data_IF_090091863095
#
_entry.id   IF_090091863095
#
_cell.length_a   1.000
_cell.length_b   1.000
_cell.length_c   1.000
_cell.angle_alpha   90.00
_cell.angle_beta   90.00
_cell.angle_gamma   90.00
#
_symmetry.space_group_name_H-M   'P 1'
#
loop_
_entity.id
_entity.type
_entity.pdbx_description
1 polymer ?
#
# COMPACT_ATOMS: atom_id res chain seq x y z
N UNK A 1 12.92 22.95 5.76
CA UNK A 1 11.21 23.98 5.66
C UNK A 1 10.51 23.29 6.27
N UNK A 2 9.33 24.06 6.29
CA UNK A 2 8.24 23.49 6.96
C UNK A 2 7.49 22.69 5.85
N UNK A 3 6.68 21.68 4.87
CA UNK A 3 5.96 21.64 4.29
C UNK A 3 4.47 21.50 4.38
N UNK A 4 3.48 22.48 3.88
CA UNK A 4 1.93 22.47 4.55
C UNK A 4 1.45 21.57 3.55
N UNK A 5 0.47 20.81 4.16
CA UNK A 5 -0.29 19.39 3.34
C UNK A 5 -2.16 20.21 3.79
N UNK A 6 -2.39 19.73 2.88
CA UNK A 6 -4.04 19.79 2.50
C UNK A 6 -4.02 18.12 2.53
N UNK A 7 -4.83 17.69 3.33
CA UNK A 7 -5.61 16.53 3.82
C UNK A 7 -7.05 16.04 3.23
N UNK A 8 -7.08 15.02 2.24
CA UNK A 8 -8.53 14.81 1.36
C UNK A 8 -8.64 13.72 2.10
N UNK A 9 -9.94 13.72 2.58
CA UNK A 9 -10.63 12.41 3.11
C UNK A 9 -9.95 11.96 4.47
N UNK A 10 -11.04 12.14 5.35
CA UNK A 10 -10.50 12.42 7.04
C UNK A 10 -11.92 11.44 7.80
N UNK A 11 -11.39 9.91 6.90
CA UNK A 11 -11.41 8.69 7.21
C UNK A 11 -10.96 7.93 7.90
N UNK A 12 -10.79 6.54 8.25
CA UNK A 12 -9.92 5.54 9.30
C UNK A 12 -8.57 6.20 8.85
N UNK A 13 -8.06 6.07 7.67
CA UNK A 13 -6.62 6.46 6.73
C UNK A 13 -6.51 7.91 7.13
N UNK A 14 -7.08 8.70 7.11
CA UNK A 14 -6.62 10.01 7.19
C UNK A 14 -6.18 10.60 8.19
N UNK A 15 -6.98 10.05 9.74
CA UNK A 15 -6.72 10.15 10.43
C UNK A 15 -5.38 9.48 11.29
N UNK A 16 -4.61 8.54 10.34
CA UNK A 16 -3.54 7.93 10.62
C UNK A 16 -2.34 9.30 9.92
N UNK A 17 -2.88 9.65 8.62
CA UNK A 17 -2.11 10.42 8.05
C UNK A 17 -1.75 11.91 8.85
N UNK A 18 -2.83 12.31 9.42
CA UNK A 18 -2.87 13.50 10.09
C UNK A 18 -2.42 13.43 11.29
N UNK A 19 -2.14 11.91 11.97
CA UNK A 19 -1.36 12.05 13.03
C UNK A 19 -0.17 11.91 12.41
N UNK A 20 0.53 11.25 11.30
CA UNK A 20 1.88 11.15 11.34
C UNK A 20 2.27 12.93 10.64
N UNK A 21 1.46 13.67 9.65
CA UNK A 21 1.87 14.94 9.79
C UNK A 21 2.12 15.79 10.85
N UNK A 22 0.94 15.58 11.93
CA UNK A 22 1.17 16.43 13.31
C UNK A 22 2.27 16.10 14.31
N UNK A 23 2.99 15.12 13.74
CA UNK A 23 3.87 14.30 14.89
C UNK A 23 5.42 14.85 14.22
N UNK A 24 5.62 15.26 12.69
CA UNK A 24 6.80 15.40 12.29
C UNK A 24 7.02 16.81 12.20
N UNK A 25 8.02 17.43 12.71
CA UNK A 25 8.78 18.45 13.07
C UNK A 25 8.77 19.44 11.55
N UNK A 26 8.91 18.82 10.30
CA UNK A 26 9.32 19.31 9.31
C UNK A 26 7.44 19.76 8.21
N UNK A 27 6.51 19.15 9.18
CA UNK A 27 4.99 19.26 8.14
C UNK A 27 4.74 20.51 9.30
N UNK A 28 3.29 20.49 8.55
CA UNK A 28 2.16 21.09 9.04
C UNK A 28 0.98 21.23 8.42
N UNK A 29 -0.34 20.70 9.04
CA UNK A 29 -1.70 20.06 8.45
C UNK A 29 -1.91 21.67 8.06
N UNK A 30 -2.46 22.22 7.19
CA UNK A 30 -3.23 23.28 6.76
C UNK A 30 -4.60 23.18 6.70
N UNK A 31 -5.12 21.90 6.01
CA UNK A 31 -6.46 22.24 5.58
C UNK A 31 -6.97 20.73 5.59
N UNK A 32 -7.95 20.54 5.72
CA UNK A 32 -8.69 19.25 5.56
C UNK A 32 -9.85 18.74 5.03
N UNK A 33 -10.14 18.34 3.87
CA UNK A 33 -11.50 18.63 3.12
C UNK A 33 -11.95 17.20 3.21
N UNK A 34 -13.13 17.29 3.68
CA UNK A 34 -13.78 15.94 3.57
C UNK A 34 -15.44 16.24 3.55
N UNK A 35 -15.99 15.30 2.58
CA UNK A 35 -18.13 15.83 2.15
C UNK A 35 -18.77 15.55 3.83
N UNK A 36 -17.75 15.02 5.03
CA UNK A 36 -18.59 15.09 5.93
C UNK A 36 -18.07 15.90 6.81
N UNK A 37 -18.90 17.14 7.37
CA UNK A 37 -18.45 18.04 7.91
C UNK A 37 -18.00 17.76 9.05
N UNK A 38 -18.35 16.80 10.10
CA UNK A 38 -18.32 16.46 11.49
C UNK A 38 -16.80 15.46 11.29
N UNK A 39 -16.26 15.30 10.56
CA UNK A 39 -15.08 14.06 10.07
C UNK A 39 -13.98 14.75 10.05
N UNK A 40 -14.41 16.21 9.39
CA UNK A 40 -13.14 17.37 8.26
C UNK A 40 -12.50 18.10 10.20
N UNK A 41 -14.29 18.58 10.27
CA UNK A 41 -13.68 19.51 12.15
C UNK A 41 -13.35 19.11 12.96
N UNK A 42 -13.46 17.62 13.21
CA UNK A 42 -13.04 16.79 14.46
C UNK A 42 -11.05 16.72 13.90
N UNK A 43 -10.96 16.29 12.90
CA UNK A 43 -9.30 16.72 12.56
C UNK A 43 -8.85 17.81 12.22
N UNK A 44 -9.43 18.87 11.91
CA UNK A 44 -9.25 19.99 11.89
C UNK A 44 -8.53 20.97 13.25
N UNK A 45 -9.94 20.43 14.04
CA UNK A 45 -9.98 20.97 15.50
C UNK A 45 -8.83 20.25 16.58
N UNK A 46 -8.45 18.99 16.13
CA UNK A 46 -7.33 18.44 16.92
C UNK A 46 -5.75 18.87 16.45
N UNK A 47 -5.75 19.21 15.13
CA UNK A 47 -4.49 19.74 14.62
C UNK A 47 -4.29 20.87 14.24
N UNK A 48 -5.29 21.81 14.54
CA UNK A 48 -5.44 23.32 14.27
C UNK A 48 -5.50 23.52 12.77
N UNK A 49 -5.78 22.72 12.03
CA UNK A 49 -6.01 23.13 10.42
C UNK A 49 -7.46 23.80 10.49
N UNK A 50 -7.57 24.03 9.22
CA UNK A 50 -8.83 24.72 8.53
C UNK A 50 -9.45 23.57 7.60
N UNK A 51 -10.87 23.77 8.01
CA UNK A 51 -12.20 22.78 7.08
C UNK A 51 -12.13 23.75 5.38
N UNK A 52 -11.69 22.92 4.44
CA UNK A 52 -11.74 23.42 3.41
C UNK A 52 -12.66 22.62 2.34
N UNK A 53 -12.68 22.83 1.09
CA UNK A 53 -13.33 22.18 0.07
C UNK A 53 -11.98 21.82 -0.73
N UNK A 54 -12.02 20.85 -1.65
CA UNK A 54 -11.13 20.74 -2.08
C UNK A 54 -10.55 21.48 -3.58
N UNK A 55 -11.42 22.45 -4.22
CA UNK A 55 -11.01 23.47 -4.64
C UNK A 55 -10.40 24.28 -4.16
N UNK A 56 -10.79 24.78 -3.24
CA UNK A 56 -9.98 26.00 -2.17
C UNK A 56 -8.60 25.34 -1.90
N UNK A 57 -8.42 23.93 -1.64
CA UNK A 57 -7.47 23.37 -1.08
C UNK A 57 -6.55 23.46 -2.40
N UNK A 58 -6.77 23.28 -3.81
CA UNK A 58 -6.04 23.25 -4.65
C UNK A 58 -5.62 24.43 -5.23
N UNK A 59 -6.23 25.76 -5.15
CA UNK A 59 -5.92 26.78 -5.61
C UNK A 59 -5.42 27.61 -4.17
N UNK A 60 -5.02 26.86 -2.89
CA UNK A 60 -3.86 27.79 -1.96
C UNK A 60 -2.94 28.15 -2.47
N UNK A 61 -2.10 29.39 -2.43
CA UNK A 61 -1.17 29.48 -2.23
C UNK A 61 0.00 28.82 -0.68
N UNK A 62 -0.87 28.40 0.15
CA UNK A 62 -0.49 28.43 1.27
C UNK A 62 -0.24 26.70 1.65
N UNK A 63 -0.92 25.94 0.82
CA UNK A 63 -0.51 24.43 0.62
C UNK A 63 0.81 24.09 -0.45
N UNK A 64 1.70 23.18 0.10
CA UNK A 64 2.85 22.78 -0.85
C UNK A 64 2.55 21.26 -1.25
N UNK A 65 2.11 20.44 -0.46
CA UNK A 65 2.14 19.33 -0.72
C UNK A 65 0.29 18.70 -0.28
N UNK A 66 -0.13 17.59 -0.56
CA UNK A 66 -1.41 16.94 -0.37
C UNK A 66 -1.42 15.67 0.07
N UNK A 67 -2.62 15.04 0.69
CA UNK A 67 -2.60 13.66 0.98
C UNK A 67 -3.89 13.23 0.60
N UNK A 68 -3.64 12.60 -0.20
CA UNK A 68 -5.14 11.43 -0.81
C UNK A 68 -5.39 10.73 0.03
N UNK A 69 -6.62 10.67 0.85
CA UNK A 69 -6.81 9.41 1.26
C UNK A 69 -8.80 9.05 1.31
N UNK A 70 -9.35 9.99 -0.03
CA UNK A 70 -10.57 9.74 -0.31
C UNK A 70 -10.76 8.21 -0.55
N UNK A 71 -12.17 8.15 -0.89
CA UNK A 71 -12.53 6.77 -1.83
C UNK A 71 -11.41 6.94 -3.17
N UNK A 72 -11.56 5.60 -3.21
CA UNK A 72 -10.59 5.15 -4.94
C UNK A 72 -10.87 5.48 -6.14
N UNK A 73 -12.69 5.98 -6.21
CA UNK A 73 -12.77 6.00 -7.62
C UNK A 73 -12.20 7.94 -7.80
N UNK A 74 -12.00 8.47 -6.71
CA UNK A 74 -11.68 9.75 -7.19
C UNK A 74 -9.87 10.10 -6.98
N UNK A 75 -9.05 9.04 -6.80
CA UNK A 75 -7.84 9.45 -6.17
C UNK A 75 -6.99 9.56 -7.99
N UNK A 76 -7.20 9.03 -9.15
CA UNK A 76 -6.58 9.23 -9.92
C UNK A 76 -7.17 11.05 -10.61
N UNK A 77 -8.23 11.42 -10.97
CA UNK A 77 -8.52 12.76 -11.06
C UNK A 77 -7.97 13.67 -9.94
N UNK A 78 -8.03 13.47 -8.31
CA UNK A 78 -7.38 14.38 -7.79
C UNK A 78 -6.30 14.56 -7.55
N UNK A 79 -4.97 12.97 -8.03
CA UNK A 79 -3.77 13.19 -8.68
C UNK A 79 -3.14 14.29 -9.27
N UNK A 80 -3.96 14.00 -10.59
CA UNK A 80 -4.11 14.89 -11.71
C UNK A 80 -4.30 16.58 -11.55
N UNK A 81 -5.48 16.50 -10.73
CA UNK A 81 -5.73 18.11 -10.58
C UNK A 81 -4.67 18.87 -10.01
N UNK A 82 -4.53 17.66 -8.67
CA UNK A 82 -3.06 18.53 -8.11
C UNK A 82 -1.52 18.73 -8.67
N UNK A 83 -1.51 17.60 -9.49
CA UNK A 83 -0.17 17.77 -10.21
C UNK A 83 -0.48 18.90 -11.31
N UNK A 84 -1.39 19.24 -11.83
CA UNK A 84 -1.48 20.22 -13.06
C UNK A 84 -0.93 21.91 -11.57
N UNK A 85 -2.04 21.92 -10.58
CA UNK A 85 -1.35 23.13 -9.78
C UNK A 85 -0.06 23.16 -9.35
N UNK A 86 0.63 22.26 -9.75
CA UNK A 86 2.31 22.43 -9.18
C UNK A 86 2.45 21.80 -7.68
N UNK A 87 1.54 21.05 -6.80
CA UNK A 87 1.54 20.78 -5.72
C UNK A 87 2.25 19.20 -5.71
N UNK A 88 2.84 19.04 -4.59
CA UNK A 88 3.43 17.04 -4.36
C UNK A 88 2.36 16.72 -4.24
N UNK A 89 2.07 15.39 -4.58
CA UNK A 89 0.81 14.14 -4.08
C UNK A 89 1.58 13.18 -3.59
N UNK A 90 0.86 13.15 -2.43
CA UNK A 90 0.82 11.50 -1.75
C UNK A 90 -0.71 11.15 -2.05
N UNK A 91 -0.50 9.83 -2.35
CA UNK A 91 -1.91 8.94 -2.56
C UNK A 91 -2.10 7.33 -2.19
N UNK A 92 -3.46 7.31 -1.46
CA UNK A 92 -3.28 6.16 -0.92
C UNK A 92 -3.64 5.34 -1.80
N UNK A 93 -3.31 3.78 -1.69
CA UNK A 93 -3.35 2.65 -3.12
C UNK A 93 -5.02 2.41 -3.04
N UNK A 94 -5.21 1.79 -4.12
CA UNK A 94 -4.78 2.43 -5.44
C UNK A 94 -4.70 3.68 -5.98
N UNK A 95 -3.86 3.82 -6.97
CA UNK A 95 -4.43 5.33 -7.77
C UNK A 95 -5.27 4.87 -8.66
N UNK A 96 -5.60 3.59 -9.54
CA UNK A 96 -7.45 3.15 -9.55
C UNK A 96 -7.34 1.85 -10.21
N UNK A 97 -8.96 1.46 -9.99
CA UNK A 97 -9.05 -0.04 -10.55
C UNK A 97 -8.97 -0.31 -11.70
N UNK A 98 -8.37 0.52 -12.64
CA UNK A 98 -8.33 0.39 -14.02
C UNK A 98 -6.95 0.88 -14.34
N UNK A 99 -6.21 0.11 -14.54
CA UNK A 99 -4.72 -0.07 -15.52
C UNK A 99 -4.62 1.30 -16.82
N UNK A 100 -5.52 1.29 -17.43
CA UNK A 100 -5.51 2.07 -18.21
C UNK A 100 -5.75 3.67 -17.82
N UNK A 101 -6.76 3.15 -16.79
CA UNK A 101 -7.10 4.63 -16.20
C UNK A 101 -5.76 5.45 -15.05
N UNK A 102 -5.01 4.55 -14.45
CA UNK A 102 -3.75 4.87 -14.06
C UNK A 102 -2.32 5.13 -14.86
N UNK A 103 -2.26 4.72 -16.19
CA UNK A 103 -1.50 4.80 -17.27
C UNK A 103 -1.84 6.09 -17.71
N UNK A 104 -3.19 6.85 -18.01
CA UNK A 104 -3.49 7.89 -18.19
C UNK A 104 -3.01 8.51 -16.83
N UNK A 105 -3.20 8.50 -15.78
CA UNK A 105 -3.04 9.87 -14.92
C UNK A 105 -1.20 9.99 -14.59
N UNK A 106 -0.69 8.86 -14.56
CA UNK A 106 1.03 8.57 -14.60
C UNK A 106 1.47 9.46 -16.29
N UNK A 107 0.97 9.56 -16.79
CA UNK A 107 1.61 10.66 -17.90
C UNK A 107 1.27 11.86 -17.49
N UNK A 108 0.02 12.39 -16.84
CA UNK A 108 -0.04 13.81 -16.88
C UNK A 108 1.03 13.99 -15.56
N UNK A 109 1.21 13.33 -14.51
CA UNK A 109 2.10 13.80 -13.65
C UNK A 109 3.56 13.89 -14.25
N UNK A 110 3.95 12.76 -15.29
CA UNK A 110 5.45 12.92 -16.02
C UNK A 110 5.30 14.37 -16.71
N UNK A 111 4.09 14.79 -17.72
CA UNK A 111 4.30 15.82 -18.33
C UNK A 111 3.95 17.02 -17.47
N UNK A 112 3.79 17.06 -16.26
CA UNK A 112 3.71 18.29 -15.26
C UNK A 112 4.60 17.99 -14.10
N UNK A 113 5.95 17.14 -14.50
CA UNK A 113 7.01 16.74 -13.06
C UNK A 113 6.32 16.89 -12.03
N UNK A 114 5.34 16.58 -11.51
CA UNK A 114 5.05 16.73 -9.88
C UNK A 114 5.07 15.53 -9.21
N UNK A 115 5.45 15.71 -8.44
CA UNK A 115 6.02 14.29 -7.37
C UNK A 115 4.83 13.56 -6.79
N UNK A 116 4.77 12.22 -7.01
CA UNK A 116 3.50 11.58 -6.99
C UNK A 116 4.87 10.33 -6.24
N UNK A 117 3.97 10.31 -4.93
CA UNK A 117 4.29 9.08 -4.06
C UNK A 117 2.75 8.25 -3.94
N UNK A 118 2.85 6.74 -4.26
CA UNK A 118 2.00 5.91 -3.73
C UNK A 118 2.23 5.43 -2.17
N UNK A 119 1.22 5.27 -1.75
CA UNK A 119 0.87 4.85 -0.24
C UNK A 119 1.02 3.34 -0.24
N UNK A 120 2.45 2.79 -0.51
CA UNK A 120 2.86 1.55 0.02
C UNK A 120 3.60 1.29 1.20
N UNK A 121 2.93 1.58 2.96
CA UNK A 121 3.20 2.19 3.59
C UNK A 121 4.07 1.38 4.13
N UNK A 122 3.65 -0.47 4.15
CA UNK A 122 4.58 -1.22 4.51
C UNK A 122 6.02 -1.47 3.89
N UNK A 123 6.25 -0.69 3.02
CA UNK A 123 7.68 -0.29 2.33
C UNK A 123 8.44 0.38 3.99
N UNK A 124 7.85 0.92 4.29
CA UNK A 124 8.74 1.95 5.61
C UNK A 124 8.25 1.50 6.90
N UNK A 125 7.68 0.09 7.04
CA UNK A 125 7.63 -0.02 8.57
C UNK A 125 9.31 -0.58 8.99
N UNK A 126 9.58 -0.30 10.40
CA UNK A 126 11.00 -0.91 10.60
C UNK A 126 11.66 -2.18 10.65
N UNK A 127 10.52 -2.94 10.52
CA UNK A 127 11.30 -4.51 10.59
C UNK A 127 11.00 -5.06 9.17
N UNK A 128 10.48 -4.76 8.05
CA UNK A 128 10.41 -4.86 6.52
C UNK A 128 11.66 -4.03 5.92
N UNK A 129 11.94 -2.96 6.91
CA UNK A 129 13.20 -2.51 5.87
C UNK A 129 14.21 -3.00 6.50
N UNK A 130 14.45 -3.68 8.15
CA UNK A 130 15.36 -4.40 8.43
C UNK A 130 15.68 -5.45 7.79
N UNK A 131 14.64 -6.29 7.06
CA UNK A 131 14.45 -7.48 5.70
C UNK A 131 15.27 -7.32 4.94
N UNK A 132 14.73 -5.47 4.56
CA UNK A 132 15.42 -5.58 2.51
C UNK A 132 16.83 -5.34 3.07
N UNK A 133 17.46 -4.56 4.25
CA UNK A 133 18.42 -4.11 4.57
C UNK A 133 19.44 -5.11 4.22
N UNK A 134 19.29 -6.41 5.30
CA UNK A 134 20.04 -7.27 5.47
C UNK A 134 20.01 -7.82 3.58
N UNK A 135 18.98 -8.14 2.87
CA UNK A 135 19.28 -8.69 1.85
C UNK A 135 20.38 -7.80 0.84
N UNK A 136 20.60 -6.79 0.67
CA UNK A 136 21.26 -5.59 0.24
C UNK A 136 22.28 -5.13 0.76
N UNK A 137 22.92 -5.87 2.21
CA UNK A 137 24.15 -6.44 2.56
C UNK A 137 24.53 -7.66 2.04
N UNK A 138 23.90 -8.22 1.36
CA UNK A 138 24.29 -9.61 0.99
C UNK A 138 24.18 -10.74 1.77
N UNK A 139 23.45 -10.90 3.23
CA UNK A 139 23.07 -11.15 4.37
C UNK A 139 22.63 -13.17 3.90
N UNK A 140 22.14 -12.71 3.22
CA UNK A 140 21.43 -14.30 2.54
C UNK A 140 21.62 -14.91 0.95
N UNK A 141 22.92 -13.97 0.21
CA UNK A 141 23.57 -13.89 -0.81
C UNK A 141 22.09 -13.82 -2.08
N UNK A 142 22.40 -14.34 -2.92
CA UNK A 142 21.33 -14.28 -3.97
C UNK A 142 19.88 -14.56 -3.56
N UNK A 143 18.70 -14.03 -3.77
CA UNK A 143 17.11 -14.28 -3.22
C UNK A 143 16.74 -14.81 -4.28
N UNK A 144 16.63 -16.45 -3.67
CA UNK A 144 16.05 -17.48 -4.19
C UNK A 144 14.42 -17.41 -4.17
N UNK A 145 13.76 -17.68 -2.84
CA UNK A 145 12.23 -17.62 -3.02
C UNK A 145 11.53 -16.37 -1.67
N UNK A 146 10.87 -16.20 -1.98
CA UNK A 146 9.73 -15.09 -0.86
C UNK A 146 8.63 -15.70 -0.40
N UNK A 147 8.51 -16.01 1.05
CA UNK A 147 7.07 -16.33 1.50
C UNK A 147 6.34 -14.92 2.23
N UNK A 148 4.77 -14.49 1.82
CA UNK A 148 4.45 -13.52 2.55
C UNK A 148 2.98 -14.27 3.03
N UNK A 149 2.56 -13.79 3.67
CA UNK A 149 1.14 -14.26 4.74
C UNK A 149 0.69 -13.07 5.35
N UNK A 150 -0.62 -12.80 4.69
CA UNK A 150 -1.09 -11.52 5.45
C UNK A 150 -2.37 -11.98 5.59
N UNK A 151 -2.79 -11.36 6.69
CA UNK A 151 -4.35 -12.39 6.64
C UNK A 151 -5.06 -10.83 7.97
N UNK A 152 -6.31 -10.36 7.58
CA UNK A 152 -7.05 -9.41 8.02
C UNK A 152 -7.73 -9.84 9.29
N UNK A 153 -8.00 -8.96 10.42
CA UNK A 153 -8.63 -9.62 11.73
C UNK A 153 -10.25 -10.24 11.62
N UNK A 154 -10.68 -9.91 10.24
CA UNK A 154 -11.92 -9.63 10.07
C UNK A 154 -11.88 -9.07 8.53
N UNK A 155 -13.27 -9.32 7.91
CA UNK A 155 -13.47 -9.19 6.65
C UNK A 155 -14.22 -7.33 6.55
N UNK A 156 -13.78 -6.76 5.46
CA UNK A 156 -14.66 -5.24 5.58
C UNK A 156 -16.33 -5.52 5.10
N UNK A 157 -16.95 -4.84 5.36
CA UNK A 157 -18.52 -4.65 5.07
C UNK A 157 -18.51 -4.72 3.80
N UNK A 158 -19.77 -5.62 3.39
CA UNK A 158 -20.40 -5.86 1.98
C UNK A 158 -20.47 -5.03 1.01
N UNK A 159 -20.84 -3.55 1.46
CA UNK A 159 -20.80 -2.47 0.96
C UNK A 159 -19.89 -2.18 0.35
N UNK A 160 -18.50 -2.43 1.28
CA UNK A 160 -17.03 -1.52 0.78
C UNK A 160 -16.54 -3.04 -0.09
N UNK A 161 -16.44 -4.09 0.30
CA UNK A 161 -16.48 -5.28 -0.88
C UNK A 161 -16.57 -5.15 -2.52
N UNK A 162 -18.31 -4.70 -2.62
CA UNK A 162 -18.56 -4.52 -3.82
C UNK A 162 -17.65 -3.04 -4.61
N UNK A 163 -17.32 -2.24 -3.92
CA UNK A 163 -16.48 -1.23 -4.26
C UNK A 163 -14.74 -1.46 -4.29
N UNK A 164 -13.93 -2.15 -3.59
CA UNK A 164 -13.36 -2.52 -3.62
C UNK A 164 -12.43 -2.78 -4.63
N UNK A 165 -12.28 -3.60 -5.77
CA UNK A 165 -12.14 -4.19 -6.56
C UNK A 165 -11.67 -5.41 -6.29
N UNK A 166 -12.21 -6.06 -5.30
CA UNK A 166 -11.29 -7.98 -4.96
C UNK A 166 -10.72 -7.89 -4.27
N UNK A 167 -10.25 -8.72 -3.61
CA UNK A 167 -9.46 -9.11 -2.15
C UNK A 167 -8.05 -8.90 -3.20
N UNK A 168 -7.87 -9.09 -4.83
CA UNK A 168 -6.05 -9.28 -5.39
C UNK A 168 -6.10 -7.47 -5.25
N UNK A 169 -6.92 -6.85 -5.71
CA UNK A 169 -7.00 -5.62 -5.39
C UNK A 169 -6.89 -4.87 -4.14
N UNK A 170 -7.50 -4.87 -3.26
CA UNK A 170 -7.85 -4.00 -2.37
C UNK A 170 -6.43 -4.93 -0.80
N UNK A 171 -6.10 -6.18 -0.91
CA UNK A 171 -5.94 -6.48 0.11
C UNK A 171 -4.23 -6.98 -0.30
N UNK A 172 -4.52 -7.99 -1.45
CA UNK A 172 -2.68 -8.54 -1.66
C UNK A 172 -1.83 -7.97 -2.60
N UNK A 173 -2.50 -6.15 -3.37
CA UNK A 173 -1.77 -5.43 -4.15
C UNK A 173 -0.64 -5.12 -2.66
N UNK A 174 -0.62 -5.17 -1.47
CA UNK A 174 0.20 -4.70 -0.72
C UNK A 174 1.25 -5.27 -0.73
N UNK A 175 1.10 -6.75 -1.42
CA UNK A 175 2.19 -8.38 -1.00
C UNK A 175 2.47 -7.87 -2.23
N UNK A 176 2.09 -7.87 -3.41
CA UNK A 176 2.44 -7.98 -4.55
C UNK A 176 3.68 -7.06 -4.91
N UNK A 177 2.96 -5.97 -4.30
CA UNK A 177 4.18 -4.65 -3.74
C UNK A 177 5.57 -4.90 -3.09
N UNK A 178 5.02 -5.89 -1.61
CA UNK A 178 6.14 -6.42 -1.16
C UNK A 178 6.99 -7.35 -2.09
N UNK A 179 6.14 -8.24 -2.64
CA UNK A 179 7.09 -9.52 -3.18
C UNK A 179 7.99 -8.80 -4.43
N UNK A 180 7.53 -7.56 -5.12
CA UNK A 180 8.48 -6.58 -6.03
C UNK A 180 10.13 -6.32 -4.88
N UNK A 181 9.50 -5.46 -3.90
CA UNK A 181 10.27 -5.20 -3.22
C UNK A 181 11.85 -6.25 -2.41
N UNK A 182 11.28 -7.13 -2.36
CA UNK A 182 11.62 -8.62 -1.62
C UNK A 182 12.79 -8.87 -2.60
N UNK A 183 11.97 -9.32 -4.39
CA UNK A 183 12.67 -10.14 -4.81
C UNK A 183 14.12 -9.64 -5.85
N UNK A 184 13.88 -8.38 -5.77
CA UNK A 184 14.75 -6.97 -6.12
C UNK A 184 14.62 -7.20 -7.66
N UNK A 185 13.38 -7.88 -8.56
CA UNK A 185 13.34 -7.69 -9.76
C UNK A 185 11.96 -8.36 -9.97
N UNK A 186 11.23 -7.81 -11.66
CA UNK A 186 10.39 -7.69 -11.98
C UNK A 186 9.46 -9.01 -12.36
N UNK A 187 8.48 -9.20 -11.41
CA UNK A 187 7.25 -10.43 -11.72
C UNK A 187 7.04 -10.54 -13.01
N UNK A 188 7.37 -11.89 -13.57
CA UNK A 188 6.59 -12.27 -15.37
C UNK A 188 5.43 -13.30 -15.32
N UNK A 189 5.65 -13.72 -14.08
CA UNK A 189 4.13 -14.57 -14.43
C UNK A 189 3.58 -15.10 -13.17
N UNK A 190 2.07 -14.84 -12.91
CA UNK A 190 1.13 -14.97 -11.47
C UNK A 190 0.44 -16.12 -11.68
N UNK A 191 0.43 -16.99 -10.63
CA UNK A 191 -0.50 -17.90 -10.99
C UNK A 191 -1.34 -18.02 -9.80
N UNK A 192 -3.01 -18.19 -9.57
CA UNK A 192 -3.66 -17.75 -8.14
C UNK A 192 -4.46 -18.65 -7.93
N UNK A 193 -4.88 -19.21 -7.04
CA UNK A 193 -6.22 -19.43 -6.56
C UNK A 193 -7.49 -18.35 -5.39
N UNK A 194 -8.46 -18.80 -5.71
CA UNK A 194 -9.31 -17.91 -4.62
C UNK A 194 -10.39 -18.85 -4.29
N UNK A 195 -10.84 -18.51 -2.94
CA UNK A 195 -11.75 -19.29 -2.20
C UNK A 195 -12.93 -18.72 -1.30
N UNK A 196 -14.30 -19.12 -0.87
CA UNK A 196 -15.24 -18.36 -0.05
C UNK A 196 -15.71 -19.59 1.04
N UNK A 197 -14.45 -19.29 1.83
CA UNK A 197 -13.88 -19.95 3.28
C UNK A 197 -14.66 -18.71 4.63
N UNK A 198 -14.52 -17.93 4.05
CA UNK A 198 -14.99 -16.60 5.85
C UNK A 198 -16.62 -16.81 6.01
N UNK A 199 -16.91 -16.28 4.55
CA UNK A 199 -18.33 -15.64 4.97
C UNK A 199 -18.96 -15.59 3.42
N UNK A 200 -20.23 -16.36 3.16
CA UNK A 200 -20.74 -16.63 1.94
C UNK A 200 -21.38 -15.54 1.31
N UNK A 201 -21.30 -14.52 2.32
CA UNK A 201 -21.66 -13.02 1.90
C UNK A 201 -20.84 -12.23 0.91
N UNK A 202 -19.68 -12.63 1.00
CA UNK A 202 -18.04 -12.07 0.37
C UNK A 202 -18.48 -12.93 -1.12
N UNK A 203 -18.54 -14.08 -1.08
CA UNK A 203 -18.95 -14.59 -2.67
C UNK A 203 -20.53 -14.39 -3.67
N UNK A 204 -21.52 -14.17 -2.59
CA UNK A 204 -22.57 -13.57 -2.92
C UNK A 204 -22.10 -12.16 -3.99
N UNK A 205 -21.19 -10.99 -2.71
CA UNK A 205 -20.98 -10.32 -3.87
C UNK A 205 -19.59 -10.29 -4.80
N UNK A 206 -19.49 -11.37 -5.34
CA UNK A 206 -18.52 -11.38 -6.17
C UNK A 206 -17.26 -11.57 -5.63
N UNK A 207 -16.09 -12.13 -4.74
CA UNK A 207 -15.32 -11.78 -4.54
C UNK A 207 -14.66 -12.96 -3.96
N UNK A 208 -13.53 -13.21 -3.71
CA UNK A 208 -12.86 -14.12 -2.79
C UNK A 208 -12.47 -13.68 -1.24
N UNK A 209 -12.23 -14.92 -0.27
CA UNK A 209 -12.11 -14.12 1.23
C UNK A 209 -10.54 -14.87 1.63
N UNK A 210 -10.36 -16.21 0.48
CA UNK A 210 -9.19 -16.48 1.18
C UNK A 210 -8.08 -17.40 -0.30
N UNK A 211 -7.23 -16.65 -0.60
CA UNK A 211 -6.17 -16.94 -1.65
C UNK A 211 -5.12 -17.27 -1.52
N UNK A 212 -4.34 -17.55 -2.41
CA UNK A 212 -2.99 -18.27 -2.53
C UNK A 212 -2.66 -17.60 -3.59
N UNK A 213 -0.96 -16.94 -3.87
CA UNK A 213 -0.67 -16.60 -5.39
C UNK A 213 0.70 -17.02 -5.31
N UNK A 214 1.07 -17.90 -6.56
CA UNK A 214 2.65 -17.92 -6.80
C UNK A 214 2.84 -17.07 -7.82
N UNK A 215 4.13 -16.13 -7.47
CA UNK A 215 5.01 -15.42 -8.82
C UNK A 215 5.83 -16.33 -9.32
N UNK A 216 6.41 -16.19 -10.44
CA UNK A 216 7.73 -16.25 -11.31
C UNK A 216 8.73 -15.05 -11.68
N UNK A 217 9.67 -14.76 -11.30
CA UNK A 217 10.74 -14.00 -12.13
C UNK A 217 11.01 -14.47 -13.35
N UNK A 218 11.94 -13.89 -14.55
CA UNK A 218 12.49 -14.11 -15.89
C UNK A 218 13.78 -14.65 -15.12
N UNK A 219 14.52 -14.52 -13.77
CA UNK A 219 15.67 -15.47 -13.90
C UNK A 219 15.23 -16.90 -12.64
N UNK A 220 14.17 -17.05 -12.44
CA UNK A 220 13.28 -17.85 -11.73
C UNK A 220 13.18 -18.13 -10.39
N UNK A 221 13.52 -17.16 -9.93
CA UNK A 221 12.94 -16.52 -8.57
C UNK A 221 11.58 -16.56 -8.06
N UNK A 222 10.97 -16.72 -7.28
CA UNK A 222 9.73 -17.12 -6.83
C UNK A 222 9.16 -16.44 -5.67
N UNK A 223 7.69 -16.03 -5.66
CA UNK A 223 7.33 -15.69 -4.51
C UNK A 223 5.94 -16.67 -4.20
N UNK A 224 5.58 -16.85 -2.86
CA UNK A 224 4.30 -17.41 -2.53
C UNK A 224 3.54 -16.20 -2.00
N UNK A 225 2.02 -15.95 -2.14
CA UNK A 225 1.77 -15.03 -1.06
C UNK A 225 0.36 -15.47 -0.54
N UNK A 226 -0.30 -15.79 0.89
CA UNK A 226 -1.23 -16.67 1.48
C UNK A 226 -1.71 -15.62 2.20
N UNK A 227 -3.44 -15.14 1.76
CA UNK A 227 -3.75 -13.94 2.04
C UNK A 227 -5.23 -14.99 2.73
N UNK A 228 -5.77 -14.65 3.93
CA UNK A 228 -7.02 -14.86 4.30
C UNK A 228 -7.87 -13.08 5.00
N UNK A 229 -8.96 -13.39 4.95
CA UNK A 229 -10.08 -12.13 5.33
C UNK A 229 -10.42 -12.12 6.94
N UNK A 230 -10.06 -13.37 8.00
CA UNK A 230 -10.61 -13.32 9.18
C UNK A 230 -8.99 -14.55 9.38
N UNK A 231 -8.11 -13.85 10.43
CA UNK A 231 -7.35 -13.92 11.67
C UNK A 231 -7.98 -13.63 13.23
N UNK A 232 -8.47 -14.87 14.15
CA UNK A 232 -9.30 -14.82 15.15
C UNK A 232 -7.69 -14.07 15.95
N UNK A 233 -6.51 -14.34 15.77
CA UNK A 233 -5.67 -13.60 16.40
C UNK A 233 -4.72 -12.47 16.55
N UNK A 234 -5.56 -11.72 15.32
CA UNK A 234 -5.13 -10.67 14.48
C UNK A 234 -4.76 -10.44 13.41
N UNK A 235 -3.97 -8.95 13.40
CA UNK A 235 -3.70 -8.59 11.76
C UNK A 235 -2.17 -9.87 12.02
N UNK A 236 -2.13 -10.58 11.06
CA UNK A 236 -1.19 -11.27 10.33
C UNK A 236 -0.38 -10.80 9.76
N UNK A 237 0.90 -10.22 9.39
CA UNK A 237 1.94 -9.86 8.33
C UNK A 237 3.31 -10.32 8.66
N UNK A 238 3.78 -10.98 7.73
CA UNK A 238 5.02 -12.17 7.58
C UNK A 238 5.35 -12.14 6.18
N UNK A 239 6.38 -11.96 6.24
CA UNK A 239 7.66 -12.15 5.42
C UNK A 239 8.73 -13.04 5.67
N UNK A 240 9.16 -13.83 5.11
CA UNK A 240 10.43 -14.90 5.15
C UNK A 240 11.07 -14.70 3.38
N UNK A 241 12.13 -14.73 3.39
CA UNK A 241 13.27 -14.40 2.02
C UNK A 241 14.42 -15.72 2.50
N UNK A 242 14.17 -16.32 1.24
CA UNK A 242 15.19 -17.48 1.23
C UNK A 242 16.16 -17.19 0.24
N UNK A 243 17.68 -17.17 0.42
CA UNK A 243 18.72 -17.04 -0.23
C UNK A 243 20.16 -18.08 0.12
N UNK A 244 20.49 -18.12 -1.44
CA UNK A 244 21.73 -19.21 -1.30
C UNK A 244 22.34 -19.11 -0.09
N UNK A 245 22.55 -17.89 0.70
CA UNK A 245 23.28 -18.05 2.00
C UNK A 245 22.84 -17.97 3.40
N UNK A 246 21.20 -18.20 3.37
CA UNK A 246 20.54 -18.50 4.52
C UNK A 246 19.17 -18.10 3.97
N UNK A 247 18.56 -17.57 5.07
CA UNK A 247 17.37 -16.88 5.22
C UNK A 247 16.79 -15.53 6.07
N UNK A 248 16.09 -14.59 5.98
CA UNK A 248 15.93 -13.48 7.36
C UNK A 248 14.17 -13.55 6.79
N UNK A 249 13.40 -13.42 8.14
CA UNK A 249 11.98 -13.59 8.23
C UNK A 249 11.67 -12.14 9.17
N UNK A 250 10.41 -12.03 8.80
CA UNK A 250 10.04 -10.82 10.16
C UNK A 250 8.77 -11.84 10.70
N UNK A 251 9.00 -11.39 12.29
CA UNK A 251 7.63 -12.23 13.20
C UNK A 251 6.60 -11.13 13.08
N UNK A 252 5.82 -11.56 13.47
CA UNK A 252 4.43 -11.00 13.56
C UNK A 252 4.56 -9.62 14.75
N UNK A 253 4.06 -8.74 15.29
CA UNK A 253 3.89 -7.64 15.86
C UNK A 253 3.24 -7.69 17.09
N UNK A 254 2.30 -7.47 18.08
CA UNK A 254 1.97 -6.99 19.20
C UNK A 254 1.75 -6.40 19.59
N UNK A 255 0.81 -5.18 20.48
CA UNK A 255 0.33 -4.48 20.95
C UNK A 255 1.63 -4.00 22.43
N UNK A 256 1.44 -5.90 23.10
CA UNK A 256 2.60 -5.96 24.33
C UNK A 256 3.21 -7.26 24.37
N UNK A 257 4.38 -7.52 24.72
CA UNK A 257 5.26 -8.92 24.48
C UNK A 257 5.35 -9.15 26.03
N UNK A 258 4.22 -10.00 26.13
CA UNK A 258 4.17 -10.88 27.35
C UNK A 258 4.42 -11.82 27.46
N UNK A 259 4.82 -13.01 28.52
CA UNK A 259 4.69 -14.53 28.14
C UNK A 259 3.74 -15.23 29.78
N UNK A 260 2.79 -15.32 29.70
CA UNK A 260 2.12 -16.18 31.32
C UNK A 260 2.63 -17.61 30.96
N UNK A 261 3.29 -18.18 32.09
CA UNK A 261 3.63 -19.72 32.14
C UNK A 261 3.05 -19.91 33.50
N UNK A 262 1.88 -21.13 33.18
CA UNK A 262 1.18 -21.96 34.00
C UNK A 262 0.38 -22.96 33.75
N UNK A 263 -0.44 -23.82 34.74
CA UNK A 263 -0.53 -25.34 34.23
C UNK A 263 -1.23 -25.46 32.83
N UNK A 264 -1.71 -24.39 32.18
CA UNK A 264 -2.27 -24.19 30.77
C UNK A 264 -1.14 -23.90 29.43
N UNK A 265 -0.12 -23.78 30.55
CA UNK A 265 1.11 -24.00 29.17
C UNK A 265 1.56 -22.33 29.15
N UNK A 266 2.02 -22.25 27.84
CA UNK A 266 3.04 -20.52 27.43
C UNK A 266 1.89 -20.25 26.97
N UNK A 267 1.41 -18.71 26.97
CA UNK A 267 0.81 -17.83 26.29
C UNK A 267 0.84 -16.31 25.92
N UNK A 268 0.72 -15.96 24.90
CA UNK A 268 1.05 -14.80 24.54
C UNK A 268 -0.23 -13.73 24.38
N UNK A 269 -0.06 -12.60 24.54
CA UNK A 269 -0.98 -11.53 23.80
C UNK A 269 -1.74 -11.80 22.56
N UNK A 270 -2.23 -11.76 22.17
CA UNK A 270 -2.79 -11.84 20.68
C UNK A 270 -1.97 -10.47 19.75
N UNK A 271 -2.38 -10.56 18.73
CA UNK A 271 -1.43 -9.67 17.60
C UNK A 271 -2.02 -8.09 17.62
N UNK A 272 -1.60 -7.41 16.93
CA UNK A 272 -2.08 -5.99 16.44
C UNK A 272 -4.01 -6.06 15.77
N UNK A 273 -4.74 -5.26 16.68
CA UNK A 273 -6.50 -5.75 15.85
C UNK A 273 -5.82 -5.22 14.40
N UNK A 274 -5.40 -4.13 14.19
CA UNK A 274 -5.25 -3.81 12.43
C UNK A 274 -4.11 -2.56 12.11
N UNK A 275 -3.96 -2.21 10.90
CA UNK A 275 -2.83 -1.41 10.60
C UNK A 275 -3.22 -0.43 11.00
N UNK A 276 -4.26 0.43 11.57
CA UNK A 276 -4.15 1.45 12.21
C UNK A 276 -3.14 1.59 13.48
N UNK A 277 -2.72 0.83 14.44
CA UNK A 277 -1.76 0.24 15.35
C UNK A 277 -0.71 -0.54 15.09
N UNK A 278 -0.49 -1.41 13.74
CA UNK A 278 0.54 -2.15 13.63
C UNK A 278 1.80 -1.23 12.87
N UNK A 279 1.22 -0.04 11.82
CA UNK A 279 1.65 0.27 11.50
C UNK A 279 2.37 2.31 11.78
N UNK A 280 2.04 1.94 13.06
CA UNK A 280 1.85 3.68 13.56
C UNK A 280 3.29 4.39 13.16
N UNK A 281 4.43 3.90 13.45
CA UNK A 281 5.94 3.85 12.84
C UNK A 281 6.18 3.88 11.04
N UNK A 282 5.46 2.86 10.34
CA UNK A 282 5.52 3.20 8.99
C UNK A 282 4.99 4.04 8.52
N UNK A 283 3.56 4.50 8.77
CA UNK A 283 3.15 6.01 8.31
C UNK A 283 4.02 7.23 8.74
N UNK A 284 4.39 7.46 9.75
CA UNK A 284 5.13 7.96 10.18
C UNK A 284 6.54 8.62 9.58
N UNK A 285 7.17 7.27 9.00
CA UNK A 285 8.54 7.24 8.25
C UNK A 285 7.97 7.50 6.58
N UNK A 286 7.09 6.99 6.56
CA UNK A 286 6.46 7.07 5.13
C UNK A 286 6.20 8.86 4.95
N UNK A 287 5.49 9.45 5.77
CA UNK A 287 5.24 10.91 5.73
C UNK A 287 6.65 11.81 5.43
N UNK A 288 7.55 11.21 6.51
CA UNK A 288 8.69 11.43 6.67
C UNK A 288 9.93 11.57 5.09
N UNK A 289 9.68 10.58 4.79
CA UNK A 289 10.48 10.16 3.52
C UNK A 289 9.54 10.88 2.03
N UNK A 290 8.39 11.03 2.14
CA UNK A 290 7.91 11.92 1.02
C UNK A 290 7.94 13.30 1.32
N UNK A 291 8.16 13.68 2.53
CA UNK A 291 9.02 15.22 3.07
C UNK A 291 9.92 15.49 2.65
N UNK A 292 10.93 14.33 2.55
CA UNK A 292 12.11 14.51 2.28
C UNK A 292 12.68 14.36 0.39
N UNK A 293 11.54 13.87 -0.52
CA UNK A 293 11.32 13.83 -1.90
C UNK A 293 11.13 15.15 -2.09
N UNK A 294 9.76 15.65 -1.58
CA UNK A 294 9.52 17.10 -1.95
C UNK A 294 10.79 18.20 -1.56
N UNK A 295 11.31 18.27 -0.62
CA UNK A 295 12.32 19.30 0.06
C UNK A 295 13.49 19.20 -1.22
N UNK A 296 14.05 17.22 -1.46
CA UNK A 296 15.15 17.30 -2.28
C UNK A 296 14.82 17.10 -4.21
N UNK A 297 13.52 17.16 -4.34
CA UNK A 297 13.37 17.15 -5.88
C UNK A 297 13.40 15.97 -6.60
N UNK A 298 14.05 14.62 -5.60
CA UNK A 298 14.21 13.47 -6.56
C UNK A 298 12.87 12.88 -6.62
N UNK A 299 12.99 11.81 -7.39
CA UNK A 299 11.94 10.97 -7.61
C UNK A 299 11.54 10.35 -6.34
N UNK A 300 10.00 10.07 -5.78
CA UNK A 300 9.57 9.53 -4.67
C UNK A 300 9.59 7.94 -5.05
N UNK A 301 9.68 7.38 -4.10
CA UNK A 301 9.56 5.42 -3.69
C UNK A 301 8.85 5.20 -2.55
N UNK A 302 7.20 4.76 -2.90
CA UNK A 302 6.90 4.23 -3.87
C UNK A 302 6.82 4.86 -5.13
N UNK A 303 6.94 5.20 -6.07
CA UNK A 303 6.33 5.62 -7.42
C UNK A 303 4.67 5.33 -7.78
N UNK A 304 4.29 6.22 -8.96
CA UNK A 304 3.11 5.62 -9.47
C UNK A 304 3.31 4.21 -10.13
N UNK A 305 4.42 4.48 -11.12
CA UNK A 305 4.52 2.97 -11.65
C UNK A 305 4.59 1.94 -10.41
N UNK A 306 5.37 2.04 -9.50
CA UNK A 306 4.79 1.12 -8.83
C UNK A 306 3.48 0.46 -8.31
N UNK A 307 2.77 1.10 -8.09
CA UNK A 307 1.32 1.27 -8.14
C UNK A 307 0.89 0.92 -9.36
N UNK A 308 1.11 0.78 -10.43
CA UNK A 308 0.93 0.07 -11.58
C UNK A 308 1.03 -1.12 -11.92
N UNK A 309 2.24 -1.61 -11.27
CA UNK A 309 2.57 -2.63 -11.28
C UNK A 309 2.10 -3.83 -10.56
N UNK A 310 1.70 -3.07 -9.11
CA UNK A 310 1.29 -3.77 -8.25
C UNK A 310 -0.26 -4.29 -8.74
N UNK A 311 -1.14 -2.91 -9.50
CA UNK A 311 -2.21 -3.47 -9.79
C UNK A 311 -2.50 -3.87 -10.75
N UNK A 312 -1.44 -4.43 -12.08
CA UNK A 312 -1.47 -5.11 -12.61
C UNK A 312 -0.67 -6.44 -12.53
N UNK A 313 -0.69 -6.81 -11.17
CA UNK A 313 -0.17 -8.15 -10.51
C UNK A 313 -1.49 -8.74 -9.94
N UNK A 314 -2.63 -7.95 -9.76
CA UNK A 314 -3.55 -7.77 -9.17
C UNK A 314 -4.61 -8.52 -10.37
N UNK A 315 -5.09 -8.15 -11.12
CA UNK A 315 -5.20 -8.16 -12.05
C UNK A 315 -4.55 -9.73 -13.39
N UNK A 316 -3.58 -10.07 -13.40
CA UNK A 316 -3.06 -11.11 -13.81
C UNK A 316 -3.46 -11.96 -12.75
N UNK A 317 -3.62 -11.94 -11.45
CA UNK A 317 -4.22 -12.86 -10.16
C UNK A 317 -4.94 -13.54 -10.66
N UNK A 318 -6.42 -12.24 -10.72
CA UNK A 318 -8.14 -12.38 -10.78
C UNK A 318 -8.07 -13.30 -12.25
N UNK A 319 -7.11 -12.72 -13.12
CA UNK A 319 -7.47 -13.66 -14.76
C UNK A 319 -6.71 -14.73 -13.85
N UNK A 320 -5.44 -15.11 -13.92
CA UNK A 320 -5.75 -16.78 -13.58
C UNK A 320 -6.70 -17.27 -12.88
N UNK A 321 -6.53 -17.06 -11.76
CA UNK A 321 -8.13 -17.56 -11.21
C UNK A 321 -9.45 -18.00 -12.23
N UNK A 322 -9.74 -17.44 -13.41
CA UNK A 322 -11.01 -17.18 -13.82
C UNK A 322 -10.44 -18.34 -15.13
N UNK A 323 -9.04 -18.07 -15.49
CA UNK A 323 -8.54 -19.20 -16.44
C UNK A 323 -7.90 -20.50 -16.12
N UNK A 324 -7.96 -20.89 -14.76
CA UNK A 324 -6.83 -21.95 -14.32
C UNK A 324 -5.48 -22.00 -14.59
N UNK A 325 -4.70 -20.97 -14.49
CA UNK A 325 -3.61 -21.28 -15.74
C UNK A 325 -2.59 -19.95 -15.28
N UNK A 326 -0.97 -20.27 -15.25
CA UNK A 326 -0.51 -19.11 -15.02
C UNK A 326 -0.31 -18.02 -16.10
N UNK A 327 -0.52 -16.98 -15.88
CA UNK A 327 -1.02 -15.33 -17.05
C UNK A 327 0.46 -14.59 -16.77
N UNK A 328 0.98 -14.62 -17.82
CA UNK A 328 1.83 -13.37 -18.36
C UNK A 328 1.67 -12.09 -17.54
N UNK A 329 2.13 -10.86 -16.67
CA UNK A 329 1.94 -9.65 -16.45
C UNK A 329 1.70 -8.78 -17.78
N UNK A 330 2.86 -9.01 -18.61
CA UNK A 330 2.37 -8.08 -20.39
C UNK A 330 1.43 -8.41 -21.21
N UNK A 331 0.59 -9.82 -20.79
CA UNK A 331 -1.04 -9.67 -21.23
C UNK A 331 -1.62 -8.41 -20.37
N UNK A 332 -1.56 -7.76 -19.42
CA UNK A 332 -2.28 -7.07 -18.52
C UNK A 332 -1.77 -5.72 -18.84
N UNK A 333 -0.65 -5.50 -19.43
CA UNK A 333 0.06 -4.12 -19.55
C UNK A 333 0.40 -3.64 -20.83
N UNK A 334 0.35 -5.00 -21.55
CA UNK A 334 0.44 -4.84 -23.23
C UNK A 334 2.03 -4.78 -23.01
N UNK A 335 2.28 -4.33 -24.54
CA UNK A 335 3.89 -3.92 -25.19
C UNK A 335 4.71 -3.34 -24.25
N UNK A 336 4.25 -2.40 -23.34
CA UNK A 336 4.86 -1.40 -23.04
C UNK A 336 5.31 -2.05 -21.37
N UNK A 337 5.62 -3.15 -21.41
CA UNK A 337 6.86 -3.87 -20.77
C UNK A 337 8.28 -3.35 -21.47
N UNK A 338 8.35 -2.75 -22.09
CA UNK A 338 10.00 -2.39 -22.69
C UNK A 338 10.39 -1.75 -21.13
N UNK A 339 11.57 -2.28 -21.13
CA UNK A 339 12.17 -2.19 -19.79
C UNK A 339 12.84 -1.02 -19.20
N UNK A 340 12.82 -0.06 -20.16
CA UNK A 340 12.55 1.45 -19.66
C UNK A 340 11.57 1.99 -19.10
N UNK A 341 10.52 1.31 -18.93
CA UNK A 341 9.53 2.14 -18.10
C UNK A 341 10.02 1.79 -16.56
N UNK A 342 10.14 0.30 -16.50
CA UNK A 342 10.39 0.10 -15.16
C UNK A 342 12.17 0.26 -14.29
N UNK A 343 13.05 0.45 -15.14
CA UNK A 343 14.20 1.37 -14.86
C UNK A 343 13.64 2.59 -14.68
N UNK A 344 13.49 2.78 -13.02
CA UNK A 344 13.27 4.32 -12.86
C UNK A 344 14.43 5.34 -13.21
N UNK A 345 14.65 6.32 -13.42
CA UNK A 345 15.23 7.26 -14.23
C UNK A 345 15.75 7.73 -12.89
#
# INVERSE_FOLDING_TARGET
MTVRFGLLGAGRIGKVHAKAIGSNPKAKLVAVADPMADAANAIASQYGAEVRTIDTTLTSADIDAVVVCTPTDTHADLIERFARAGKAIFCEKPVDLDVERVKACLRVVDETGATLMVGFNRRFDPHFQAVKQAIDEGQVGTVEMVTITSRDPGAPPVDYIKRSGGIFRDMTIHDFDMARFMLGEEIETVTAQGSVLVDPAIGEAGDYDSVSVMLSTASGKHATISNSRRATYGYDQRVEVHGSKGAVAIENQRPVSIEVANAAGYTRPPLHDFFMTRYTEAYAREISSFIDFVESKTPASPSGTDGLIALALADAALKSVKEGRAVKVSEITGIMADKSVFQGR
#
